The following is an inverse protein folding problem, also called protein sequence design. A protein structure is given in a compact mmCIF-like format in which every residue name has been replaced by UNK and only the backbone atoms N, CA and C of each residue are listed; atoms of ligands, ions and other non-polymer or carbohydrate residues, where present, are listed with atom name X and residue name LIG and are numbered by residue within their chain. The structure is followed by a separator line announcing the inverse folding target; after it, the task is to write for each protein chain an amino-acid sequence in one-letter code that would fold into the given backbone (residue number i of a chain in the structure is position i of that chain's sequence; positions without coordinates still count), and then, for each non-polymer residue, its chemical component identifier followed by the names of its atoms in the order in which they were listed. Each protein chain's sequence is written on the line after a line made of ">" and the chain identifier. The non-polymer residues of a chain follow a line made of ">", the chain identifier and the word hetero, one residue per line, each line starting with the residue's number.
data_IF_415973285751
#
_entry.id   IF_415973285751
#
_cell.length_a   1.000
_cell.length_b   1.000
_cell.length_c   1.000
_cell.angle_alpha   90.00
_cell.angle_beta   90.00
_cell.angle_gamma   90.00
#
_symmetry.space_group_name_H-M   'P 1'
#
loop_
_entity.id
_entity.type
_entity.pdbx_description
1 polymer ?
#
# COMPACT_ATOMS: atom_id res chain seq x y z
N UNK A 1 -14.90 59.67 62.90
CA UNK A 1 -14.86 59.07 61.46
C UNK A 1 -14.61 58.28 61.32
N UNK A 2 -15.07 56.63 61.03
CA UNK A 2 -14.38 55.77 61.79
C UNK A 2 -13.40 55.01 60.93
N UNK A 3 -12.68 54.66 61.62
CA UNK A 3 -11.15 53.72 60.74
C UNK A 3 -11.23 52.35 59.99
N UNK A 4 -12.44 51.67 60.19
CA UNK A 4 -12.88 50.86 59.59
C UNK A 4 -13.72 51.27 58.68
N UNK A 5 -14.24 52.29 58.16
CA UNK A 5 -15.04 52.43 56.95
C UNK A 5 -14.12 52.96 55.94
N UNK A 6 -12.58 53.67 56.66
CA UNK A 6 -11.45 53.81 55.01
C UNK A 6 -11.01 52.45 54.84
N UNK A 7 -10.64 51.25 55.64
CA UNK A 7 -10.48 50.21 55.33
C UNK A 7 -11.35 49.41 54.38
N UNK A 8 -12.71 49.59 54.71
CA UNK A 8 -13.59 48.92 53.62
C UNK A 8 -13.80 49.80 52.34
N UNK A 9 -13.45 50.89 51.77
CA UNK A 9 -13.24 51.86 50.84
C UNK A 9 -12.13 50.87 50.58
N UNK A 10 -10.77 50.78 50.92
CA UNK A 10 -9.83 50.78 49.78
C UNK A 10 -9.69 48.83 49.36
N UNK A 11 -10.25 48.49 50.21
CA UNK A 11 -10.98 46.82 49.70
C UNK A 11 -11.65 47.12 48.20
N UNK A 12 -12.50 47.63 48.38
CA UNK A 12 -13.85 47.53 47.13
C UNK A 12 -12.95 48.31 46.00
N UNK A 13 -12.08 49.70 46.77
CA UNK A 13 -11.48 49.94 45.31
C UNK A 13 -10.25 48.73 45.02
N UNK A 14 -9.74 48.14 45.37
CA UNK A 14 -8.60 46.88 45.15
C UNK A 14 -9.38 46.01 44.15
N UNK A 15 -10.42 45.79 44.34
CA UNK A 15 -11.62 44.60 44.24
C UNK A 15 -11.94 45.30 42.54
N UNK A 16 -12.37 46.52 42.64
CA UNK A 16 -12.71 46.99 41.26
C UNK A 16 -11.25 47.18 40.47
N UNK A 17 -10.53 47.50 40.86
CA UNK A 17 -9.22 47.14 39.90
C UNK A 17 -9.00 45.77 39.58
N UNK A 18 -8.76 44.79 40.47
CA UNK A 18 -8.70 43.55 39.65
C UNK A 18 -9.43 43.10 38.86
N UNK A 19 -11.14 43.64 38.96
CA UNK A 19 -12.01 43.01 38.30
C UNK A 19 -11.73 44.06 36.45
N UNK A 20 -11.47 45.46 37.10
CA UNK A 20 -11.18 46.06 35.44
C UNK A 20 -10.00 45.14 34.69
N UNK A 21 -8.95 44.80 35.67
CA UNK A 21 -7.82 44.25 35.00
C UNK A 21 -8.08 42.48 34.46
N UNK A 22 -8.75 42.23 35.05
CA UNK A 22 -9.30 40.50 34.58
C UNK A 22 -10.46 40.73 33.16
N UNK A 23 -11.10 42.20 33.23
CA UNK A 23 -11.64 42.56 32.06
C UNK A 23 -10.86 42.98 31.22
N UNK A 24 -9.92 43.07 31.25
CA UNK A 24 -8.89 43.43 29.83
C UNK A 24 -8.18 42.42 29.62
N UNK A 25 -7.43 41.66 30.64
CA UNK A 25 -6.57 40.41 30.34
C UNK A 25 -7.54 39.38 29.44
N UNK A 26 -8.66 38.88 30.22
CA UNK A 26 -9.22 38.01 30.00
C UNK A 26 -9.61 37.61 28.03
N UNK A 27 -10.22 38.69 27.58
CA UNK A 27 -10.35 38.65 25.99
C UNK A 27 -9.28 38.66 25.44
N UNK A 28 -8.04 39.64 25.71
CA UNK A 28 -6.49 39.46 25.27
C UNK A 28 -6.09 37.94 25.16
N UNK A 29 -6.25 37.13 26.51
CA UNK A 29 -5.56 35.88 26.47
C UNK A 29 -6.75 34.77 25.80
N UNK A 30 -7.85 35.19 25.45
CA UNK A 30 -9.04 33.98 24.62
C UNK A 30 -7.94 34.30 23.46
N UNK A 31 -8.45 35.52 22.69
CA UNK A 31 -7.68 35.71 21.24
C UNK A 31 -6.23 34.92 21.16
N UNK A 32 -5.20 35.14 22.16
CA UNK A 32 -3.86 34.87 21.91
C UNK A 32 -3.74 33.16 21.98
N UNK A 33 -5.01 32.44 22.88
CA UNK A 33 -4.80 30.99 22.89
C UNK A 33 -5.64 30.48 21.68
N UNK A 34 -6.72 31.17 20.98
CA UNK A 34 -7.45 30.80 20.11
C UNK A 34 -6.72 31.05 18.68
N UNK A 35 -5.21 31.71 18.57
CA UNK A 35 -4.73 31.66 17.58
C UNK A 35 -3.55 30.96 17.77
N UNK A 36 -2.71 30.32 18.76
CA UNK A 36 -1.99 29.42 18.83
C UNK A 36 -2.20 28.46 18.68
N UNK A 37 -3.90 28.01 18.82
CA UNK A 37 -4.35 26.66 18.23
C UNK A 37 -4.80 26.99 17.00
N UNK A 38 -5.12 27.97 16.48
CA UNK A 38 -5.60 27.57 14.85
C UNK A 38 -3.96 27.58 14.28
N UNK A 39 -2.76 27.63 15.08
CA UNK A 39 -1.61 27.96 14.12
C UNK A 39 -0.87 26.19 14.49
N UNK A 40 -1.21 25.95 15.47
CA UNK A 40 -1.20 24.46 15.43
C UNK A 40 -1.95 23.24 14.60
N UNK A 41 -3.32 23.89 14.56
CA UNK A 41 -3.65 22.85 13.74
C UNK A 41 -3.46 23.23 12.24
N UNK A 42 -3.22 24.27 11.78
CA UNK A 42 -3.01 24.09 10.33
C UNK A 42 -1.43 23.50 10.26
N UNK A 43 -0.29 23.66 11.33
CA UNK A 43 0.84 22.96 11.05
C UNK A 43 0.74 21.86 10.91
N UNK A 44 -0.51 21.11 11.70
CA UNK A 44 -1.03 19.50 12.39
C UNK A 44 -1.61 19.05 10.71
N UNK A 45 -2.43 20.06 9.70
CA UNK A 45 -2.44 19.74 8.77
C UNK A 45 -1.78 19.88 7.18
N UNK A 46 -0.67 20.38 7.42
CA UNK A 46 0.37 20.59 6.65
C UNK A 46 1.70 19.45 6.76
N UNK A 47 1.49 18.88 7.92
CA UNK A 47 2.69 17.77 8.01
C UNK A 47 1.89 16.53 7.69
N UNK A 48 0.76 16.71 8.33
CA UNK A 48 -0.41 15.15 7.61
C UNK A 48 -0.56 15.30 6.43
N UNK A 49 -0.37 16.12 5.71
CA UNK A 49 -0.51 16.12 4.12
C UNK A 49 0.95 15.88 3.68
N UNK A 50 2.09 16.67 4.23
CA UNK A 50 3.47 16.12 3.92
C UNK A 50 3.54 14.86 4.01
N UNK A 51 3.22 14.19 4.50
CA UNK A 51 3.75 12.53 5.09
C UNK A 51 2.83 11.65 4.50
N UNK A 52 1.62 12.26 3.67
CA UNK A 52 0.17 11.75 2.98
C UNK A 52 1.00 11.67 1.41
N UNK A 53 2.04 12.50 1.13
CA UNK A 53 2.71 12.74 -0.42
C UNK A 53 3.76 11.83 -0.20
N UNK A 54 4.38 11.76 0.76
CA UNK A 54 5.31 11.04 0.50
C UNK A 54 5.42 9.36 1.08
N UNK A 55 4.21 9.26 1.54
CA UNK A 55 3.95 7.62 1.43
C UNK A 55 3.16 7.43 0.14
N UNK A 56 2.53 8.39 -0.49
CA UNK A 56 2.13 8.17 -1.73
C UNK A 56 3.17 7.90 -2.74
N UNK A 57 4.50 8.95 -2.83
CA UNK A 57 5.55 8.73 -3.88
C UNK A 57 6.35 7.58 -3.56
N UNK A 58 5.98 7.17 -2.56
CA UNK A 58 7.37 5.71 -1.68
C UNK A 58 6.45 4.41 -2.18
N UNK A 59 4.74 4.27 -2.05
CA UNK A 59 4.22 3.26 -2.78
C UNK A 59 4.50 3.07 -4.41
N UNK A 60 4.05 4.56 -5.24
CA UNK A 60 4.60 4.57 -6.57
C UNK A 60 5.71 3.91 -7.08
N UNK A 61 7.06 4.24 -5.96
CA UNK A 61 8.50 3.94 -6.22
C UNK A 61 8.61 2.14 -6.14
N UNK A 62 7.56 1.79 -5.10
CA UNK A 62 7.84 0.66 -4.31
C UNK A 62 6.93 -0.33 -6.48
N UNK A 63 5.99 0.49 -6.38
CA UNK A 63 5.51 -0.41 -7.44
C UNK A 63 5.97 -0.48 -8.67
N UNK A 64 6.74 0.63 -9.27
CA UNK A 64 7.82 0.15 -10.18
C UNK A 64 8.89 -0.35 -10.10
N UNK A 65 9.27 -0.31 -8.64
CA UNK A 65 10.66 -1.59 -8.33
C UNK A 65 9.86 -3.03 -8.74
N UNK A 66 8.51 -3.25 -8.26
CA UNK A 66 7.83 -4.42 -8.24
C UNK A 66 7.61 -4.51 -9.75
N UNK A 67 7.19 -3.53 -10.76
CA UNK A 67 7.06 -3.82 -12.16
C UNK A 67 8.26 -4.43 -13.08
N UNK A 68 9.30 -3.54 -12.27
CA UNK A 68 10.94 -3.69 -13.11
C UNK A 68 11.12 -5.36 -12.66
N UNK A 69 11.03 -5.67 -11.67
CA UNK A 69 11.34 -6.97 -11.34
C UNK A 69 10.82 -7.98 -11.89
N UNK A 70 9.86 -7.76 -11.74
CA UNK A 70 8.60 -8.80 -12.68
C UNK A 70 9.15 -8.87 -14.21
N UNK A 71 9.29 -7.76 -14.91
CA UNK A 71 10.34 -7.63 -16.26
C UNK A 71 11.27 -8.52 -16.66
N UNK A 72 12.25 -8.10 -15.37
CA UNK A 72 13.66 -9.19 -15.39
C UNK A 72 13.12 -10.57 -15.23
N UNK A 73 12.20 -11.08 -14.32
CA UNK A 73 11.89 -12.16 -14.12
C UNK A 73 11.17 -13.10 -15.24
N UNK A 74 10.47 -12.13 -16.04
CA UNK A 74 9.73 -12.79 -17.05
C UNK A 74 10.46 -12.87 -18.39
N UNK A 75 11.67 -12.29 -18.53
CA UNK A 75 12.71 -11.86 -19.31
C UNK A 75 13.52 -13.14 -19.00
N UNK A 76 14.07 -13.68 -17.78
CA UNK A 76 14.78 -14.74 -17.69
C UNK A 76 14.28 -16.10 -17.62
N UNK A 77 12.72 -16.23 -17.52
CA UNK A 77 12.04 -17.49 -17.97
C UNK A 77 12.38 -17.27 -19.63
N UNK A 78 11.54 -16.54 -20.55
CA UNK A 78 11.43 -16.80 -21.50
C UNK A 78 13.09 -16.89 -22.08
N UNK A 79 14.16 -16.58 -21.85
CA UNK A 79 15.31 -17.13 -22.12
C UNK A 79 15.81 -18.26 -21.64
N UNK A 80 15.54 -18.73 -20.99
CA UNK A 80 15.21 -20.42 -19.89
C UNK A 80 14.95 -20.75 -20.80
N UNK A 81 13.27 -20.87 -21.23
CA UNK A 81 12.10 -21.97 -22.16
C UNK A 81 12.98 -21.90 -23.23
N UNK A 82 12.87 -20.41 -23.97
CA UNK A 82 13.79 -21.03 -25.53
C UNK A 82 15.01 -21.81 -25.20
N UNK A 83 16.22 -21.30 -24.33
CA UNK A 83 17.18 -22.24 -23.79
C UNK A 83 16.98 -24.05 -24.03
N UNK A 84 16.05 -23.84 -23.35
CA UNK A 84 15.40 -25.40 -23.04
C UNK A 84 14.87 -26.01 -24.62
N UNK A 85 13.96 -25.18 -25.35
CA UNK A 85 13.72 -25.60 -26.30
C UNK A 85 14.30 -25.88 -27.64
N UNK A 86 15.44 -25.05 -27.50
CA UNK A 86 16.26 -25.05 -28.58
C UNK A 86 17.40 -26.32 -28.45
N UNK A 87 17.63 -26.78 -26.82
CA UNK A 87 18.33 -27.98 -26.85
C UNK A 87 17.46 -29.22 -26.63
N UNK A 88 16.29 -28.99 -26.61
CA UNK A 88 15.01 -30.76 -27.56
C UNK A 88 14.41 -30.40 -28.09
N UNK A 89 15.57 -30.01 -29.26
CA UNK A 89 14.96 -30.21 -30.61
C UNK A 89 13.88 -29.12 -31.13
N UNK A 90 13.61 -28.01 -30.59
CA UNK A 90 12.48 -27.25 -30.98
C UNK A 90 11.13 -27.54 -30.29
N UNK A 91 10.20 -26.30 -30.90
CA UNK A 91 8.97 -26.94 -30.19
C UNK A 91 8.45 -27.75 -29.66
N UNK A 92 8.29 -28.77 -30.43
CA UNK A 92 7.97 -30.64 -30.37
C UNK A 92 8.32 -31.09 -28.70
N UNK A 93 9.96 -31.25 -29.04
CA UNK A 93 10.64 -31.80 -28.53
C UNK A 93 10.08 -30.50 -26.52
N UNK A 94 9.67 -29.11 -26.63
CA UNK A 94 9.40 -29.32 -25.31
C UNK A 94 8.15 -29.55 -24.81
N UNK A 95 7.15 -29.49 -25.91
CA UNK A 95 6.18 -29.76 -25.37
C UNK A 95 6.04 -31.24 -25.03
N UNK A 96 6.87 -32.26 -25.42
CA UNK A 96 6.77 -33.28 -24.79
C UNK A 96 7.03 -33.36 -23.42
N UNK A 97 8.83 -32.50 -23.23
CA UNK A 97 9.40 -32.27 -22.25
C UNK A 97 8.62 -32.01 -20.83
N UNK A 98 7.63 -30.89 -20.98
CA UNK A 98 6.49 -30.20 -20.37
C UNK A 98 5.34 -31.11 -20.29
N UNK A 99 5.11 -31.68 -20.62
CA UNK A 99 3.98 -33.22 -20.66
C UNK A 99 4.43 -34.18 -19.67
N UNK A 100 6.03 -34.71 -19.83
CA UNK A 100 6.22 -35.57 -18.78
C UNK A 100 6.83 -35.28 -17.65
N UNK A 101 6.97 -34.00 -17.51
CA UNK A 101 7.13 -33.23 -16.16
C UNK A 101 5.70 -33.47 -15.42
N UNK A 102 5.03 -32.46 -16.17
CA UNK A 102 3.82 -32.17 -15.35
C UNK A 102 3.44 -34.17 -14.83
N UNK A 103 2.82 -34.42 -15.62
CA UNK A 103 2.52 -36.43 -15.16
C UNK A 103 3.75 -36.73 -14.03
N UNK A 104 4.63 -36.32 -14.54
CA UNK A 104 5.90 -36.73 -13.30
C UNK A 104 5.20 -36.20 -12.02
N UNK A 105 4.81 -34.36 -11.68
CA UNK A 105 4.17 -34.05 -10.49
C UNK A 105 3.04 -34.62 -10.17
N UNK A 106 2.12 -35.00 -10.98
CA UNK A 106 0.65 -35.26 -10.56
C UNK A 106 0.37 -36.87 -10.06
N UNK A 107 2.02 -37.15 -10.54
CA UNK A 107 1.88 -38.85 -10.42
C UNK A 107 0.78 -39.81 -11.26
N UNK A 108 0.28 -39.35 -12.15
CA UNK A 108 -1.12 -39.38 -13.05
C UNK A 108 -0.27 -40.73 -13.59
N UNK A 109 -1.27 -42.11 -13.31
CA UNK A 109 -0.89 -43.30 -13.96
C UNK A 109 -1.21 -43.18 -15.75
N UNK A 110 0.36 -42.90 -16.44
CA UNK A 110 0.34 -43.81 -17.82
C UNK A 110 -0.35 -44.36 -18.42
N UNK A 111 -2.16 -44.43 -18.79
CA UNK A 111 -2.97 -45.09 -19.04
C UNK A 111 -2.16 -45.35 -21.24
N UNK A 112 -1.31 -46.15 -21.55
CA UNK A 112 -0.83 -46.29 -22.47
C UNK A 112 -2.12 -47.06 -23.13
N UNK A 113 -2.74 -46.44 -24.26
CA UNK A 113 -3.84 -46.64 -25.12
C UNK A 113 -2.89 -46.77 -26.21
N UNK A 114 -2.15 -47.91 -27.04
CA UNK A 114 -1.67 -48.27 -28.00
C UNK A 114 -2.37 -47.05 -29.13
N UNK A 115 -1.35 -46.41 -29.69
CA UNK A 115 -1.67 -45.33 -31.22
C UNK A 115 -0.75 -45.50 -32.34
N UNK A 116 -0.48 -45.64 -33.10
CA UNK A 116 0.05 -45.15 -34.26
C UNK A 116 0.33 -43.61 -34.46
N UNK A 117 -0.73 -43.06 -34.51
CA UNK A 117 -0.71 -41.64 -34.98
C UNK A 117 -1.47 -40.45 -33.73
N UNK A 118 -1.88 -40.64 -32.64
CA UNK A 118 -2.29 -40.60 -31.47
C UNK A 118 -3.73 -40.52 -31.01
N UNK A 119 -4.34 -41.61 -32.40
CA UNK A 119 -5.87 -41.93 -32.31
C UNK A 119 -6.30 -43.13 -31.47
N UNK A 120 -6.58 -43.38 -30.37
CA UNK A 120 -6.95 -44.71 -30.78
C UNK A 120 -7.40 -45.55 -31.42
N UNK A 121 -6.77 -46.92 -31.73
CA UNK A 121 -6.74 -48.03 -32.79
C UNK A 121 -8.59 -47.79 -33.11
N UNK A 122 -9.59 -47.70 -31.40
CA UNK A 122 -10.73 -48.79 -31.98
C UNK A 122 -11.68 -47.25 -33.18
N UNK A 123 -10.85 -46.17 -33.06
CA UNK A 123 -11.79 -45.51 -34.20
C UNK A 123 -11.17 -44.99 -35.09
N UNK A 124 -9.94 -45.61 -35.54
CA UNK A 124 -9.32 -45.53 -36.53
C UNK A 124 -10.23 -46.21 -37.77
N UNK A 125 -10.79 -47.29 -37.45
CA UNK A 125 -11.79 -48.22 -38.33
C UNK A 125 -13.08 -47.52 -38.78
N UNK A 126 -13.56 -46.32 -38.40
CA UNK A 126 -14.94 -45.90 -38.48
C UNK A 126 -14.69 -45.25 -39.61
N UNK A 127 -13.99 -44.31 -39.70
CA UNK A 127 -13.40 -43.36 -41.03
C UNK A 127 -12.57 -43.89 -42.30
N UNK A 128 -12.71 -45.61 -42.64
CA UNK A 128 -12.35 -46.33 -43.68
C UNK A 128 -13.44 -46.68 -43.95
N UNK A 129 -14.41 -46.56 -44.04
CA UNK A 129 -15.71 -46.97 -45.01
C UNK A 129 -16.69 -46.29 -45.69
#
# INVERSE_FOLDING_TARGET
>A
MDQKTGCSLIAIVAAAVLLAIAMIGYPQYRVYSQRLAGEAALAEAQSSRQVAILEARAKKESAISLAEAEVIRAEGAAKANRILQDSLGGPEGYLRYLQIQALEETKASLIYVPTEAGLPVTEARRLGQ
#
